data_IF_647516090478
#
_entry.id   IF_647516090478
#
_cell.length_a   1.000
_cell.length_b   1.000
_cell.length_c   1.000
_cell.angle_alpha   90.00
_cell.angle_beta   90.00
_cell.angle_gamma   90.00
#
_symmetry.space_group_name_H-M   'P 1'
#
loop_
_entity.id
_entity.type
_entity.pdbx_description
1 polymer ?
#
# COMPACT_ATOMS: atom_id res chain seq x y z
N UNK A 1 10.61 -10.41 -1.46
CA UNK A 1 11.14 -9.05 -0.75
C UNK A 1 10.60 -8.60 0.00
N UNK A 2 11.18 -8.27 1.15
CA UNK A 2 10.18 -7.46 2.50
C UNK A 2 10.23 -5.94 2.05
N UNK A 3 8.55 -5.89 3.03
CA UNK A 3 8.48 -4.24 2.52
C UNK A 3 8.10 -3.97 3.85
N UNK A 4 7.72 -2.86 5.30
CA UNK A 4 7.57 -2.29 6.01
C UNK A 4 6.02 -1.61 5.66
N UNK A 5 4.36 -2.65 6.07
CA UNK A 5 3.36 -1.91 6.49
C UNK A 5 3.24 -2.22 8.08
N UNK A 6 2.88 -0.72 7.67
CA UNK A 6 2.16 0.15 8.87
C UNK A 6 3.06 -0.55 10.20
N UNK A 7 4.34 -0.42 9.97
CA UNK A 7 5.76 -0.91 11.06
C UNK A 7 5.51 -1.91 11.08
N UNK A 8 5.39 -3.31 10.38
CA UNK A 8 5.69 -4.17 10.40
C UNK A 8 5.85 -5.00 9.47
N UNK A 9 7.14 -5.64 9.44
CA UNK A 9 7.69 -6.85 7.98
C UNK A 9 6.90 -7.37 7.20
N UNK A 10 6.86 -7.76 6.36
CA UNK A 10 5.51 -8.41 5.23
C UNK A 10 6.54 -8.22 4.40
N UNK A 11 6.61 -9.68 3.91
CA UNK A 11 7.14 -10.63 2.91
C UNK A 11 5.95 -10.56 1.79
N UNK A 12 6.53 -10.01 -0.21
CA UNK A 12 5.79 -10.07 -0.88
C UNK A 12 6.81 -10.25 -2.05
N UNK A 13 6.04 -10.60 -3.47
CA UNK A 13 6.71 -11.39 -4.72
C UNK A 13 7.51 -10.08 -5.02
N UNK A 14 8.51 -10.43 -5.90
CA UNK A 14 8.81 -9.20 -6.98
C UNK A 14 8.04 -8.74 -7.76
N UNK A 15 8.11 -7.59 -8.14
CA UNK A 15 7.19 -6.71 -9.02
C UNK A 15 5.93 -6.46 -8.73
N UNK A 16 5.51 -6.93 -7.25
CA UNK A 16 4.30 -6.44 -6.17
C UNK A 16 3.87 -4.82 -6.40
N UNK A 17 2.66 -4.87 -7.49
CA UNK A 17 1.97 -3.52 -7.71
C UNK A 17 1.54 -2.95 -5.85
N UNK A 18 1.55 -1.79 -5.44
CA UNK A 18 0.89 -1.03 -4.68
C UNK A 18 -0.80 -1.82 -4.20
N UNK A 19 -1.17 -1.66 -5.78
CA UNK A 19 -2.70 -2.18 -5.62
C UNK A 19 -2.84 -4.07 -5.53
N UNK A 20 -1.98 -4.32 -5.71
CA UNK A 20 -1.93 -6.20 -5.47
C UNK A 20 -1.66 -6.26 -4.00
N UNK A 21 -0.84 -5.62 -3.39
CA UNK A 21 -0.46 -5.86 -1.76
C UNK A 21 -1.98 -5.73 -0.73
N UNK A 22 -2.74 -4.04 -1.38
CA UNK A 22 -4.01 -3.87 -0.56
C UNK A 22 -4.89 -4.89 -1.28
N UNK A 23 -5.08 -5.66 -2.44
CA UNK A 23 -6.06 -6.53 -2.76
C UNK A 23 -5.76 -7.89 -1.88
N UNK A 24 -4.16 -8.52 -1.98
CA UNK A 24 -4.37 -9.49 -1.04
C UNK A 24 -4.73 -8.89 0.74
N UNK A 25 -4.83 -7.78 0.71
CA UNK A 25 -4.98 -7.48 2.36
C UNK A 25 -6.31 -6.97 2.60
N UNK A 26 -7.45 -7.56 1.46
CA UNK A 26 -8.58 -7.26 1.67
C UNK A 26 -8.90 -5.86 1.26
N UNK A 27 -8.10 -5.27 1.23
CA UNK A 27 -8.52 -3.25 1.31
C UNK A 27 -9.44 -2.84 -0.19
N UNK A 28 -10.49 -2.58 -0.09
CA UNK A 28 -10.90 -2.01 -1.33
C UNK A 28 -10.54 -0.44 -1.27
N UNK A 29 -9.96 -0.15 -2.68
CA UNK A 29 -9.37 0.75 -3.00
C UNK A 29 -9.99 2.46 -2.55
N UNK A 30 -10.92 2.29 -2.31
CA UNK A 30 -11.53 3.94 -2.05
C UNK A 30 -11.42 4.15 -0.56
N UNK A 31 -11.28 3.04 -0.08
CA UNK A 31 -11.33 3.75 1.69
C UNK A 31 -10.18 3.66 2.43
N UNK A 32 -8.94 4.01 1.69
CA UNK A 32 -7.90 4.08 2.36
C UNK A 32 -6.81 5.13 1.69
N UNK A 33 -6.45 5.81 2.68
CA UNK A 33 -5.21 6.91 1.63
C UNK A 33 -3.73 5.48 2.12
N UNK A 34 -2.68 5.43 0.64
CA UNK A 34 -1.48 5.10 0.66
C UNK A 34 -0.44 5.97 1.09
N UNK A 35 0.43 6.00 1.54
CA UNK A 35 1.76 6.35 2.00
C UNK A 35 2.76 6.03 1.43
N UNK A 36 3.46 6.16 0.21
CA UNK A 36 4.79 5.06 0.56
C UNK A 36 5.95 6.06 0.31
N UNK A 37 6.53 5.51 1.61
CA UNK A 37 8.30 6.05 1.99
C UNK A 37 7.72 7.59 2.00
N UNK A 38 6.87 8.08 2.62
CA UNK A 38 6.51 9.27 2.62
C UNK A 38 6.09 10.35 1.86
N UNK A 39 4.99 9.97 0.88
CA UNK A 39 4.46 10.16 -0.16
C UNK A 39 3.17 9.72 -0.53
N UNK A 40 2.02 10.43 -0.59
CA UNK A 40 0.79 9.79 -1.07
C UNK A 40 0.72 9.34 -2.30
N UNK A 41 0.52 8.20 -1.92
CA UNK A 41 -0.18 7.89 -3.83
C UNK A 41 -1.40 7.72 -4.28
N UNK A 42 -1.66 8.22 -5.11
CA UNK A 42 -3.19 8.63 -5.34
C UNK A 42 -3.85 7.04 -5.81
N UNK A 43 -4.95 6.82 -5.75
CA UNK A 43 -6.04 5.65 -5.70
C UNK A 43 -5.33 5.42 -7.67
N UNK A 44 -5.38 6.27 -8.26
CA UNK A 44 -4.90 5.55 -9.70
C UNK A 44 -3.57 5.48 -10.52
N UNK A 45 -2.78 6.08 -9.56
CA UNK A 45 -1.56 5.46 -9.77
C UNK A 45 -0.84 4.29 -8.91
N UNK A 46 -1.68 3.62 -8.54
CA UNK A 46 -1.49 2.12 -7.57
C UNK A 46 -1.32 1.06 -7.90
N UNK A 47 -1.91 0.89 -9.52
CA UNK A 47 -1.56 -0.31 -10.59
C UNK A 47 0.08 -0.21 -11.18
N UNK A 48 0.13 1.09 -10.80
CA UNK A 48 1.28 1.37 -11.41
C UNK A 48 2.62 1.54 -11.35
N UNK A 49 2.06 1.57 -9.56
CA UNK A 49 3.40 2.08 -8.27
C UNK A 49 3.82 0.07 -8.24
N UNK A 50 5.35 -0.11 -8.31
CA UNK A 50 5.69 -1.32 -7.70
C UNK A 50 6.59 -0.88 -6.51
N UNK A 51 6.56 -2.12 -5.94
CA UNK A 51 6.82 -1.92 -4.20
C UNK A 51 8.62 -2.47 -4.96
N UNK A 52 9.38 -1.99 -3.44
CA UNK A 52 10.66 -2.62 -3.67
C UNK A 52 11.52 -2.84 -2.17
N UNK A 53 12.12 -3.56 -2.11
CA UNK A 53 12.67 -4.19 -1.18
C UNK A 53 13.03 -2.81 -0.26
N UNK A 54 12.21 -2.83 1.17
CA UNK A 54 12.53 -2.02 2.34
C UNK A 54 11.90 -0.71 2.05
N UNK A 55 10.36 -0.75 1.29
CA UNK A 55 9.52 0.14 1.45
C UNK A 55 8.80 0.27 2.55
N UNK A 56 8.63 1.42 2.69
CA UNK A 56 7.60 1.90 4.10
C UNK A 56 6.34 2.04 3.48
N UNK A 57 5.13 1.15 3.89
CA UNK A 57 3.64 1.72 3.42
C UNK A 57 3.04 2.04 4.88
N UNK A 58 2.57 3.18 4.33
CA UNK A 58 1.22 3.39 5.31
C UNK A 58 -0.18 3.39 4.91
N UNK A 59 -0.91 2.88 5.49
CA UNK A 59 -2.48 2.35 5.22
C UNK A 59 -3.33 3.02 6.12
N UNK A 60 -4.42 3.94 5.76
CA UNK A 60 -4.55 4.55 7.08
C UNK A 60 -6.42 4.53 6.37
N UNK A 61 -7.09 3.86 7.02
CA UNK A 61 -8.60 3.94 6.41
C UNK A 61 -9.38 5.17 6.97
N UNK A 62 -10.34 5.77 6.21
CA UNK A 62 -10.83 6.86 6.42
C UNK A 62 -11.97 5.59 7.16
N UNK A 63 -12.52 6.72 7.85
CA UNK A 63 -13.29 6.39 9.27
C UNK A 63 -14.68 7.45 9.32
N UNK A 64 -15.99 6.76 8.72
CA UNK A 64 -17.34 7.55 9.55
C UNK A 64 -17.40 8.64 8.41
N UNK A 65 -16.92 8.69 6.47
CA UNK A 65 -16.68 9.75 6.01
C UNK A 65 -18.22 10.09 6.12
N UNK A 66 -18.88 10.70 6.11
CA UNK A 66 -20.13 11.32 6.82
C UNK A 66 -20.61 11.97 5.10
#
# INVERSE_FOLDING_TARGET
MDVIVNGETETCAENTSLADLLHQRGHTAQTVVTELNGQIVPHEARQTTLLHAGDRLEIVHFVGGG
#
